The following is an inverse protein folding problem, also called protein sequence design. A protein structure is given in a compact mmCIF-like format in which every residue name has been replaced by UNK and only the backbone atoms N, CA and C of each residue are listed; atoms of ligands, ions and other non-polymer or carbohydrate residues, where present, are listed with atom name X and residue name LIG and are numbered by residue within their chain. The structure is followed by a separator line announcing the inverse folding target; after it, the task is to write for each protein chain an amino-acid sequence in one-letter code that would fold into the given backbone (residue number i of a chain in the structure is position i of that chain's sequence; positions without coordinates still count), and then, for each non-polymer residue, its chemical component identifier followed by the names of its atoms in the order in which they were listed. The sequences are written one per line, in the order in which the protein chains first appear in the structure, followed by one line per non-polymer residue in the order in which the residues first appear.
data_IF_604725892577
#
_entry.id   IF_604725892577
#
_cell.length_a   1.000
_cell.length_b   1.000
_cell.length_c   1.000
_cell.angle_alpha   90.00
_cell.angle_beta   90.00
_cell.angle_gamma   90.00
#
_symmetry.space_group_name_H-M   'P 1'
#
loop_
_entity.id
_entity.type
_entity.pdbx_description
1 polymer ?
#
# COMPACT_ATOMS: atom_id res chain seq x y z
N UNK A 1 13.57 7.72 11.07
CA UNK A 1 12.29 8.08 11.43
C UNK A 1 11.45 8.17 10.73
N UNK A 2 10.13 8.13 10.79
CA UNK A 2 9.44 8.68 9.40
C UNK A 2 7.72 9.23 10.50
N UNK A 3 6.98 10.22 9.55
CA UNK A 3 5.62 10.31 10.65
C UNK A 3 4.38 9.97 9.51
N UNK A 4 3.73 10.30 10.11
CA UNK A 4 2.09 10.12 9.23
C UNK A 4 1.78 11.71 8.93
N UNK A 5 1.26 11.56 8.20
CA UNK A 5 0.41 13.40 8.07
C UNK A 5 -1.06 12.73 7.35
N UNK A 6 -1.74 13.37 7.27
CA UNK A 6 -2.89 13.37 6.60
C UNK A 6 -3.43 13.37 5.42
N UNK A 7 -3.25 12.75 4.26
CA UNK A 7 -3.63 13.15 2.86
C UNK A 7 -4.88 13.99 2.99
N UNK A 8 -5.31 14.88 1.85
CA UNK A 8 -6.21 15.64 1.12
C UNK A 8 -6.13 15.46 0.13
N UNK A 9 -7.28 16.41 -0.92
CA UNK A 9 -7.74 15.71 -2.37
C UNK A 9 -6.52 16.84 -2.97
N UNK A 10 -6.02 17.59 -2.69
CA UNK A 10 -4.63 18.34 -2.91
C UNK A 10 -3.51 17.33 -3.36
N UNK A 11 -2.84 16.49 -2.65
CA UNK A 11 -2.14 15.14 -2.76
C UNK A 11 -2.62 14.65 -4.25
N UNK A 12 -3.70 14.76 -4.39
CA UNK A 12 -3.31 13.23 -5.36
C UNK A 12 -2.69 13.62 -6.94
N UNK A 13 -2.58 14.51 -6.83
CA UNK A 13 -1.25 14.60 -8.37
C UNK A 13 -0.13 14.03 -7.99
N UNK A 14 1.01 14.50 -6.84
CA UNK A 14 1.73 14.09 -5.94
C UNK A 14 1.74 12.20 -6.08
N UNK A 15 0.68 11.97 -5.56
CA UNK A 15 0.27 10.88 -5.48
C UNK A 15 0.44 9.73 -6.43
N UNK A 16 -0.04 9.91 -7.41
CA UNK A 16 0.10 9.82 -8.38
C UNK A 16 1.03 9.02 -9.41
N UNK A 17 2.16 10.40 -8.95
CA UNK A 17 3.52 10.83 -9.90
C UNK A 17 4.20 9.28 -8.58
N UNK A 18 4.14 9.32 -7.68
CA UNK A 18 4.56 8.25 -6.27
C UNK A 18 3.82 6.96 -7.29
N UNK A 19 2.91 6.68 -7.58
CA UNK A 19 2.19 5.13 -7.68
C UNK A 19 2.89 5.01 -9.01
N UNK A 20 2.86 5.74 -10.18
CA UNK A 20 3.68 5.20 -11.44
C UNK A 20 4.68 4.99 -10.84
N UNK A 21 5.95 5.82 -10.48
CA UNK A 21 6.73 5.45 -10.15
C UNK A 21 7.16 4.03 -9.46
N UNK A 22 6.17 3.59 -8.28
CA UNK A 22 6.11 2.35 -7.53
C UNK A 22 6.26 1.07 -8.62
N UNK A 23 4.80 1.33 -9.51
CA UNK A 23 4.34 0.22 -10.20
C UNK A 23 5.06 -0.06 -11.47
N UNK A 24 5.36 0.79 -11.63
CA UNK A 24 5.38 1.31 -13.44
C UNK A 24 6.08 -0.20 -13.76
N UNK A 25 7.41 -0.37 -13.43
CA UNK A 25 8.11 -2.19 -13.90
C UNK A 25 7.73 -3.17 -13.67
N UNK A 26 6.51 -3.30 -12.79
CA UNK A 26 5.65 -4.31 -12.04
C UNK A 26 5.25 -4.59 -13.37
N UNK A 27 3.91 -3.15 -13.68
CA UNK A 27 3.47 -3.45 -15.14
C UNK A 27 3.72 -3.66 -16.08
N UNK A 28 5.01 -2.67 -15.96
CA UNK A 28 5.39 -3.11 -17.81
C UNK A 28 6.21 -4.95 -17.97
N UNK A 29 6.53 -5.32 -16.55
CA UNK A 29 7.14 -6.93 -16.94
C UNK A 29 6.09 -8.22 -17.48
N UNK A 30 4.29 -7.44 -17.03
CA UNK A 30 3.81 -8.07 -17.36
C UNK A 30 3.05 -7.78 -18.66
N UNK A 31 3.33 -6.74 -19.37
CA UNK A 31 2.86 -5.96 -20.59
C UNK A 31 1.21 -5.22 -20.53
N UNK A 32 1.37 -4.92 -18.98
CA UNK A 32 0.28 -4.36 -18.47
C UNK A 32 0.27 -2.27 -18.30
N UNK A 33 1.71 -1.91 -18.19
CA UNK A 33 1.74 -0.42 -17.91
C UNK A 33 0.71 0.61 -19.11
N UNK A 34 0.07 1.05 -18.16
CA UNK A 34 -0.58 2.37 -19.20
C UNK A 34 -1.24 3.39 -18.07
N UNK A 35 -0.11 4.67 -18.34
CA UNK A 35 -0.33 5.50 -17.08
C UNK A 35 -1.51 6.28 -17.48
N UNK A 36 -2.22 6.46 -18.02
CA UNK A 36 -3.48 6.70 -18.24
C UNK A 36 -4.53 5.99 -17.36
N UNK A 37 -4.68 4.73 -17.50
CA UNK A 37 -5.33 3.84 -16.69
C UNK A 37 -4.68 3.93 -15.10
N UNK A 38 -3.40 4.03 -15.14
CA UNK A 38 -2.69 3.78 -13.25
C UNK A 38 -3.39 5.31 -12.94
N UNK A 39 -3.25 6.08 -13.56
CA UNK A 39 -3.89 7.63 -12.75
C UNK A 39 -5.65 7.20 -12.92
N UNK A 40 -6.26 6.99 -13.83
CA UNK A 40 -7.49 6.62 -13.36
C UNK A 40 -8.22 5.10 -12.47
N UNK A 41 -7.14 4.24 -12.47
CA UNK A 41 -7.86 3.39 -11.16
C UNK A 41 -7.15 4.06 -9.74
N UNK A 42 -6.50 5.13 -9.92
CA UNK A 42 -6.20 5.29 -8.65
C UNK A 42 -7.63 7.34 -8.14
N UNK A 43 -7.88 7.42 -8.90
CA UNK A 43 -8.89 8.65 -8.67
C UNK A 43 -10.02 7.64 -8.53
N UNK A 44 -10.76 6.70 -9.26
CA UNK A 44 -11.72 5.82 -8.64
C UNK A 44 -11.33 5.48 -7.14
N UNK A 45 -9.86 5.19 -6.24
CA UNK A 45 -9.89 4.14 -5.12
C UNK A 45 -9.38 5.57 -4.15
N UNK A 46 -8.87 6.51 -4.25
CA UNK A 46 -8.19 7.24 -3.59
C UNK A 46 -9.30 8.03 -2.65
N UNK A 47 -8.80 7.49 -1.22
CA UNK A 47 -9.90 8.27 -0.64
C UNK A 47 -8.54 9.06 0.42
N UNK A 48 -8.96 10.48 0.67
CA UNK A 48 -7.89 11.35 1.40
C UNK A 48 -8.31 10.95 2.94
N UNK A 49 -9.59 10.50 3.42
CA UNK A 49 -9.83 10.33 4.67
C UNK A 49 -8.84 9.07 5.06
N UNK A 50 -8.67 8.19 4.02
CA UNK A 50 -8.48 6.61 4.64
C UNK A 50 -6.53 7.26 4.26
N UNK A 51 -5.79 7.60 3.51
CA UNK A 51 -4.88 7.62 3.37
C UNK A 51 -3.76 9.17 4.21
N UNK A 52 -2.79 8.15 4.40
CA UNK A 52 -1.53 8.64 5.29
C UNK A 52 -0.70 8.87 4.66
N UNK A 53 0.12 10.43 4.42
CA UNK A 53 1.81 10.68 3.68
C UNK A 53 2.34 9.58 4.31
N UNK A 54 3.77 9.68 4.56
CA UNK A 54 4.68 8.70 4.69
C UNK A 54 6.01 9.97 4.79
N UNK A 55 6.50 10.47 5.76
CA UNK A 55 7.13 11.53 5.36
C UNK A 55 8.58 11.50 6.57
N UNK A 56 9.60 11.80 5.73
CA UNK A 56 10.79 11.52 6.54
C UNK A 56 11.81 12.86 6.51
N UNK A 57 11.95 13.19 7.19
CA UNK A 57 12.60 14.68 7.43
C UNK A 57 11.93 15.91 6.55
N UNK A 58 10.84 15.56 6.86
CA UNK A 58 9.80 16.74 6.26
C UNK A 58 9.75 16.47 4.62
N UNK A 59 10.51 15.45 4.33
CA UNK A 59 9.75 15.29 2.46
C UNK A 59 9.05 13.67 2.28
N UNK A 60 8.06 13.79 1.10
CA UNK A 60 7.51 12.84 1.38
C UNK A 60 8.26 11.71 0.53
N UNK A 61 8.39 10.82 1.55
CA UNK A 61 8.98 9.53 1.12
C UNK A 61 7.78 8.09 0.73
N UNK A 62 6.30 8.38 0.98
CA UNK A 62 5.71 7.33 0.48
C UNK A 62 3.92 7.64 0.89
N UNK A 63 3.30 7.09 0.51
CA UNK A 63 2.03 6.75 1.20
C UNK A 63 1.37 5.73 1.42
N UNK A 64 0.16 5.46 2.52
CA UNK A 64 -0.57 4.11 2.52
C UNK A 64 -2.21 4.79 2.88
N UNK A 65 -3.46 3.91 2.32
CA UNK A 65 -4.12 3.95 3.05
C UNK A 65 -4.95 2.70 3.23
N UNK A 66 -5.36 3.24 4.40
CA UNK A 66 -6.02 2.18 5.61
C UNK A 66 -7.33 2.41 6.04
N UNK A 67 -8.68 1.77 5.67
CA UNK A 67 -9.25 1.79 6.16
C UNK A 67 -10.71 0.61 6.00
N UNK A 68 -11.94 1.36 7.08
CA UNK A 68 -12.70 -0.03 7.03
C UNK A 68 -13.14 -0.50 5.68
N UNK A 69 -13.20 -2.02 5.65
CA UNK A 69 -13.92 -2.99 4.82
C UNK A 69 -14.30 -4.56 5.47
N UNK A 70 -15.85 -4.60 5.15
CA UNK A 70 -16.09 -5.73 5.81
C UNK A 70 -15.89 -5.78 7.27
N UNK A 71 -15.60 -6.48 7.87
CA UNK A 71 -15.21 -7.23 9.25
C UNK A 71 -13.94 -6.45 9.99
N UNK A 72 -13.04 -6.04 8.63
CA UNK A 72 -11.85 -5.55 9.24
C UNK A 72 -11.31 -4.35 8.34
N UNK A 73 -9.85 -4.43 7.93
CA UNK A 73 -9.18 -3.47 7.14
C UNK A 73 -9.11 -3.47 6.06
N UNK A 74 -9.25 -2.69 4.95
CA UNK A 74 -8.02 -2.74 4.15
C UNK A 74 -7.24 -2.07 3.85
N UNK A 75 -5.89 -2.47 3.33
CA UNK A 75 -4.91 -1.65 3.19
C UNK A 75 -4.42 -1.61 1.21
N UNK A 76 -4.36 -0.38 1.54
CA UNK A 76 -4.37 -0.18 -0.25
C UNK A 76 -3.58 1.09 -0.14
N UNK A 77 -2.86 1.04 -1.52
CA UNK A 77 -1.88 2.22 -2.19
C UNK A 77 -1.06 2.48 -1.13
N UNK A 78 -0.10 1.87 -0.76
CA UNK A 78 1.00 1.26 0.23
C UNK A 78 2.29 1.28 -1.50
N UNK A 79 2.76 2.86 -1.43
CA UNK A 79 4.07 2.85 -2.29
C UNK A 79 5.27 3.55 -1.08
N UNK A 80 6.76 2.98 -1.60
CA UNK A 80 7.52 3.79 -1.08
C UNK A 80 8.36 4.75 -1.84
N UNK A 81 8.34 5.63 -1.89
CA UNK A 81 9.38 6.08 -2.78
C UNK A 81 10.62 5.61 -3.69
N UNK A 82 10.96 4.91 -4.71
CA UNK A 82 12.33 4.33 -4.95
C UNK A 82 13.64 4.04 -4.16
N UNK A 83 13.82 6.00 -4.42
CA UNK A 83 14.97 6.64 -3.60
C UNK A 83 14.69 6.31 -1.94
N UNK A 84 13.86 5.63 -1.40
CA UNK A 84 13.16 5.55 0.00
C UNK A 84 13.60 3.71 -0.04
N UNK A 85 13.41 3.00 -0.98
CA UNK A 85 13.39 1.77 -0.61
C UNK A 85 14.38 1.02 -0.12
N UNK A 86 14.57 0.03 0.25
CA UNK A 86 15.74 -0.85 1.14
C UNK A 86 16.27 -0.36 1.88
N UNK A 87 15.76 0.39 2.80
CA UNK A 87 15.82 0.87 3.83
C UNK A 87 15.69 0.71 5.08
N UNK A 88 14.33 -0.18 4.84
CA UNK A 88 13.28 -0.57 6.18
C UNK A 88 12.51 0.34 6.48
N UNK A 89 12.12 1.17 5.75
CA UNK A 89 10.87 1.96 5.70
C UNK A 89 9.39 1.22 5.60
N UNK A 90 9.40 0.03 4.70
CA UNK A 90 8.12 -0.10 4.37
C UNK A 90 8.06 -1.04 5.12
N UNK A 91 8.83 -1.69 6.07
CA UNK A 91 8.75 -2.68 7.46
C UNK A 91 8.26 -1.75 8.76
N UNK A 92 8.75 -0.93 8.57
CA UNK A 92 8.26 0.15 10.13
C UNK A 92 7.00 0.57 9.72
N UNK A 93 6.50 1.01 8.47
CA UNK A 93 5.66 1.78 8.54
C UNK A 93 4.25 0.41 8.58
N UNK A 94 4.71 -0.79 7.87
CA UNK A 94 3.46 -1.92 8.06
C UNK A 94 3.59 -2.39 9.82
N UNK A 95 4.60 -2.48 10.07
CA UNK A 95 4.19 -3.23 11.79
C UNK A 95 3.85 -1.90 12.62
N UNK A 96 3.91 -0.68 12.30
CA UNK A 96 2.85 0.24 12.78
C UNK A 96 1.30 0.40 12.96
N UNK A 97 1.17 0.23 10.98
CA UNK A 97 -0.22 -0.17 11.20
C UNK A 97 -0.60 -1.70 11.40
N UNK A 98 -0.08 -2.71 11.51
CA UNK A 98 -0.19 -3.65 12.22
C UNK A 98 -0.48 -3.75 13.44
N UNK A 99 0.21 -2.89 14.53
CA UNK A 99 -0.04 -2.50 15.42
C UNK A 99 -1.37 -2.10 16.28
N UNK A 100 -1.91 -1.04 15.50
CA UNK A 100 -2.75 -0.37 15.05
C UNK A 100 -3.77 -1.33 15.47
N UNK A 101 -4.14 -2.47 13.93
CA UNK A 101 -5.24 -3.49 13.59
C UNK A 101 -5.25 -4.48 14.91
N UNK A 102 -3.98 -5.01 15.33
CA UNK A 102 -4.12 -5.75 16.59
C UNK A 102 -4.98 -5.07 17.99
N UNK A 103 -4.68 -4.00 17.84
CA UNK A 103 -5.35 -2.95 18.85
C UNK A 103 -6.51 -2.87 18.89
N UNK A 104 -7.05 -2.74 17.58
CA UNK A 104 -8.52 -3.29 17.25
C UNK A 104 -9.40 -4.32 17.22
N UNK A 105 -7.99 -5.26 16.98
CA UNK A 105 -8.95 -6.44 16.77
C UNK A 105 -9.13 -7.37 15.46
N UNK A 106 -8.45 -6.37 14.35
CA UNK A 106 -9.74 -6.00 13.29
C UNK A 106 -7.91 -7.09 11.94
N UNK A 107 -8.64 -7.90 11.69
CA UNK A 107 -7.96 -7.84 10.50
C UNK A 107 -7.60 -7.37 9.21
N UNK A 108 -6.71 -7.44 8.57
CA UNK A 108 -6.38 -6.71 7.23
C UNK A 108 -6.16 -7.49 6.43
N UNK A 109 -6.83 -7.30 5.25
CA UNK A 109 -6.69 -7.69 3.92
C UNK A 109 -5.87 -6.16 2.60
N UNK A 110 -5.30 -7.19 1.96
CA UNK A 110 -4.69 -6.17 0.78
C UNK A 110 -4.87 -7.48 -0.39
N UNK A 111 -4.60 -6.69 -1.77
CA UNK A 111 -4.33 -7.25 -3.03
C UNK A 111 -2.71 -6.86 -3.17
N UNK A 112 -1.98 -7.46 -4.64
CA UNK A 112 -1.14 -7.26 -5.01
C UNK A 112 -0.90 -7.72 -6.32
N UNK A 113 -0.28 -6.82 -6.65
CA UNK A 113 -0.10 -7.60 -8.25
C UNK A 113 0.89 -8.95 -8.56
N UNK A 114 0.26 -10.02 -9.36
CA UNK A 114 0.75 -11.19 -9.28
C UNK A 114 2.61 -10.87 -9.61
N UNK A 115 3.10 -11.82 -9.44
CA UNK A 115 4.91 -11.45 -10.20
C UNK A 115 5.52 -10.71 -9.49
N UNK A 116 4.96 -9.46 -8.34
CA UNK A 116 5.42 -8.15 -7.96
C UNK A 116 6.60 -9.14 -6.26
N UNK A 117 7.56 -8.07 -5.77
CA UNK A 117 8.02 -8.31 -4.84
C UNK A 117 7.17 -8.09 -3.89
N UNK A 118 6.32 -7.40 -3.80
CA UNK A 118 5.32 -7.12 -2.76
C UNK A 118 4.68 -8.63 -1.91
N UNK A 119 4.55 -9.40 -3.00
CA UNK A 119 4.28 -10.94 -2.28
C UNK A 119 5.05 -11.67 -0.88
N UNK A 120 5.95 -11.16 -1.61
CA UNK A 120 7.34 -11.56 -0.36
C UNK A 120 7.46 -10.82 0.29
N UNK A 121 7.55 -9.46 0.39
CA UNK A 121 7.05 -8.73 1.53
C UNK A 121 6.04 -9.00 2.33
N UNK A 122 4.74 -9.27 1.84
CA UNK A 122 3.74 -9.25 2.84
C UNK A 122 3.57 -10.57 3.77
N UNK A 123 4.23 -11.50 3.27
CA UNK A 123 4.44 -13.07 3.27
C UNK A 123 5.53 -12.85 4.79
N UNK A 124 6.45 -12.14 4.91
CA UNK A 124 7.74 -12.44 5.31
C UNK A 124 6.74 -11.48 6.81
N UNK A 125 5.80 -10.70 7.00
CA UNK A 125 5.36 -9.86 8.06
C UNK A 125 3.60 -10.53 7.86
N UNK A 126 3.85 -11.64 7.63
CA UNK A 126 2.69 -12.63 8.44
C UNK A 126 1.01 -12.66 7.92
N UNK A 127 1.31 -12.22 6.48
CA UNK A 127 0.33 -12.24 5.68
C UNK A 127 0.04 -13.80 5.16
N UNK A 128 -1.01 -14.27 4.76
CA UNK A 128 -1.13 -15.49 4.52
C UNK A 128 -2.36 -15.67 2.73
N UNK A 129 -2.02 -15.97 2.07
CA UNK A 129 -2.45 -15.84 0.77
C UNK A 129 -3.90 -16.33 0.75
N UNK A 130 -5.42 -15.57 0.22
CA UNK A 130 -6.74 -16.48 0.75
C UNK A 130 -7.20 -16.43 -0.98
N UNK A 131 -6.91 -15.98 -1.91
CA UNK A 131 -7.49 -16.20 -3.30
C UNK A 131 -6.63 -15.44 -4.08
N UNK A 132 -7.04 -15.73 -5.63
CA UNK A 132 -6.39 -15.25 -6.64
C UNK A 132 -6.99 -14.82 -8.16
N UNK A 133 -7.20 -13.87 -8.85
CA UNK A 133 -7.87 -13.52 -9.89
C UNK A 133 -6.48 -13.65 -11.27
N UNK A 134 -6.56 -13.56 -12.30
CA UNK A 134 -5.52 -13.61 -13.46
C UNK A 134 -4.44 -12.69 -13.02
N UNK A 135 -4.39 -12.04 -12.39
CA UNK A 135 -3.56 -10.64 -12.41
C UNK A 135 -3.28 -9.95 -10.68
N UNK A 136 -4.30 -10.78 -9.91
CA UNK A 136 -3.95 -10.27 -8.66
C UNK A 136 -4.29 -11.10 -7.77
N UNK A 137 -3.13 -11.04 -6.34
CA UNK A 137 -3.33 -12.52 -5.37
C UNK A 137 -3.69 -11.26 -4.38
N UNK A 138 -4.82 -12.13 -3.15
CA UNK A 138 -5.21 -11.37 -2.12
C UNK A 138 -4.78 -12.20 -0.78
N UNK A 139 -4.18 -11.27 0.11
CA UNK A 139 -3.33 -11.71 1.16
C UNK A 139 -4.26 -11.26 2.63
N UNK A 140 -4.61 -11.52 3.31
CA UNK A 140 -4.60 -11.55 4.71
C UNK A 140 -4.03 -11.70 6.03
N UNK A 141 -4.00 -10.98 6.72
CA UNK A 141 -3.25 -11.11 7.91
C UNK A 141 -4.40 -10.46 9.31
N UNK A 142 -4.03 -11.50 10.15
CA UNK A 142 -5.14 -11.56 11.35
C UNK A 142 -4.29 -11.22 12.71
N UNK A 143 -4.89 -10.34 13.96
CA UNK A 143 -4.07 -9.87 15.16
C UNK A 143 -3.66 -11.35 16.04
N UNK A 144 -2.90 -11.52 16.47
CA UNK A 144 -3.01 -12.70 17.69
C UNK A 144 -3.94 -12.45 18.47
N UNK A 145 -4.62 -13.76 19.39
CA UNK A 145 -5.07 -13.28 19.79
C UNK A 145 -4.91 -12.94 21.85
#
# INVERSE_FOLDING_TARGET
MFEFTAASQDDFERLVVLRIATMRESLERIGRFDEQRARERFRGSFKPSQTRLIMVDGALAGCVALGPHDAGLLLEHFYIAPAEQGRGLGSAVLLRLLAEAAASGLPVRLGVLRASDAERFYRRHGFVMTGEVEWDIYYEWRPHP
#
